data_IF_182834398067
#
_entry.id   IF_182834398067
#
_cell.length_a   1.000
_cell.length_b   1.000
_cell.length_c   1.000
_cell.angle_alpha   90.00
_cell.angle_beta   90.00
_cell.angle_gamma   90.00
#
_symmetry.space_group_name_H-M   'P 1'
#
loop_
_entity.id
_entity.type
_entity.pdbx_description
1 polymer ?
#
# COMPACT_ATOMS: atom_id res chain seq x y z
N UNK A 1 -10.82 -23.46 -13.19
CA UNK A 1 -12.19 -22.51 -13.16
C UNK A 1 -11.55 -20.63 -12.28
N UNK A 2 -12.34 -19.64 -12.63
CA UNK A 2 -11.48 -18.39 -12.42
C UNK A 2 -12.55 -17.47 -11.44
N UNK A 3 -14.10 -18.36 -11.32
CA UNK A 3 -14.87 -17.80 -10.48
C UNK A 3 -15.98 -17.43 -11.04
N UNK A 4 -17.19 -17.30 -10.76
CA UNK A 4 -18.50 -16.99 -11.67
C UNK A 4 -18.89 -16.06 -11.06
N UNK A 5 -20.05 -14.91 -11.85
CA UNK A 5 -20.69 -13.85 -11.22
C UNK A 5 -21.93 -14.34 -10.38
N UNK A 6 -21.85 -14.13 -9.30
CA UNK A 6 -23.28 -14.77 -8.87
C UNK A 6 -24.41 -14.13 -9.44
N UNK A 7 -24.36 -13.11 -10.08
CA UNK A 7 -25.53 -11.87 -10.06
C UNK A 7 -25.83 -12.19 -12.04
N UNK A 8 -25.17 -13.62 -12.20
CA UNK A 8 -25.27 -13.30 -13.92
C UNK A 8 -26.97 -13.76 -14.00
N UNK A 9 -27.82 -13.31 -14.96
CA UNK A 9 -28.70 -13.67 -15.13
C UNK A 9 -29.13 -15.14 -16.13
N UNK A 10 -29.65 -15.77 -14.64
CA UNK A 10 -29.87 -17.53 -14.92
C UNK A 10 -29.45 -18.37 -14.21
N UNK A 11 -28.24 -17.49 -13.33
CA UNK A 11 -27.35 -17.85 -12.22
C UNK A 11 -28.14 -17.93 -10.62
N UNK A 12 -28.74 -17.23 -10.72
CA UNK A 12 -30.17 -16.63 -9.25
C UNK A 12 -30.91 -17.76 -8.98
N UNK A 13 -31.74 -18.29 -10.00
CA UNK A 13 -32.32 -19.28 -9.28
C UNK A 13 -32.65 -20.90 -10.33
N UNK A 14 -32.36 -21.68 -9.18
CA UNK A 14 -32.88 -23.11 -10.27
C UNK A 14 -34.79 -23.14 -10.62
N UNK A 15 -34.86 -24.21 -11.42
CA UNK A 15 -36.52 -24.74 -11.91
C UNK A 15 -37.71 -24.53 -11.02
N UNK A 16 -36.89 -24.50 -9.58
CA UNK A 16 -37.96 -25.06 -8.78
C UNK A 16 -37.53 -23.70 -7.72
N UNK A 17 -37.23 -22.55 -7.76
CA UNK A 17 -37.37 -21.80 -7.30
C UNK A 17 -36.29 -21.33 -5.89
N UNK A 18 -35.25 -22.27 -5.85
CA UNK A 18 -34.27 -22.32 -5.10
C UNK A 18 -32.95 -21.13 -5.21
N UNK A 19 -31.96 -21.02 -4.72
CA UNK A 19 -31.12 -20.30 -4.68
C UNK A 19 -30.05 -21.51 -5.80
N UNK A 20 -29.70 -21.29 -6.67
CA UNK A 20 -28.06 -21.82 -7.68
C UNK A 20 -27.40 -22.07 -7.19
N UNK A 21 -26.64 -20.82 -6.28
CA UNK A 21 -25.47 -20.85 -5.15
C UNK A 21 -25.97 -20.75 -3.99
N UNK A 22 -25.51 -21.70 -2.70
CA UNK A 22 -25.47 -21.75 -1.55
C UNK A 22 -24.53 -21.42 -0.85
N UNK A 23 -23.10 -21.18 -1.60
CA UNK A 23 -21.86 -20.88 -0.97
C UNK A 23 -20.59 -20.40 -1.75
N UNK A 24 -20.00 -19.54 -1.77
CA UNK A 24 -18.75 -19.47 -2.76
C UNK A 24 -17.60 -18.65 -1.75
N UNK A 25 -16.60 -19.44 -2.19
CA UNK A 25 -15.30 -19.69 -2.04
C UNK A 25 -14.50 -19.22 -2.42
N UNK A 26 -13.10 -18.46 -2.59
CA UNK A 26 -12.21 -18.32 -2.82
C UNK A 26 -10.78 -19.20 -2.33
N UNK A 27 -10.32 -19.81 -2.45
CA UNK A 27 -9.34 -21.15 -2.06
C UNK A 27 -8.27 -20.94 -2.36
N UNK A 28 -7.84 -19.89 -3.32
CA UNK A 28 -6.81 -19.30 -4.01
C UNK A 28 -5.90 -18.76 -2.27
N UNK A 29 -6.58 -17.49 -1.83
CA UNK A 29 -5.92 -16.80 -0.36
C UNK A 29 -5.40 -16.03 -1.11
N UNK A 30 -5.77 -15.16 -2.16
CA UNK A 30 -5.54 -13.84 -3.05
C UNK A 30 -6.11 -13.09 -2.37
N UNK A 31 -7.58 -13.52 -1.67
CA UNK A 31 -8.00 -12.24 -1.05
C UNK A 31 -8.19 -12.17 0.29
N UNK A 32 -7.00 -12.97 1.36
CA UNK A 32 -6.85 -12.84 2.48
C UNK A 32 -5.98 -11.73 3.39
N UNK A 33 -6.76 -11.00 4.25
CA UNK A 33 -6.49 -10.25 5.00
C UNK A 33 -6.27 -10.75 6.37
N UNK A 34 -5.79 -9.98 7.06
CA UNK A 34 -4.87 -9.99 8.37
C UNK A 34 -5.42 -9.18 9.02
N UNK A 35 -7.01 -9.71 9.91
CA UNK A 35 -8.13 -9.28 10.58
C UNK A 35 -7.61 -9.08 12.55
N UNK A 36 -6.12 -9.80 12.84
CA UNK A 36 -5.87 -10.55 13.90
C UNK A 36 -5.97 -8.94 14.95
N UNK A 37 -5.47 -7.83 14.63
CA UNK A 37 -5.69 -6.42 15.37
C UNK A 37 -7.03 -6.40 15.86
N UNK A 38 -7.48 -6.54 16.87
CA UNK A 38 -8.43 -5.81 17.49
C UNK A 38 -8.49 -4.32 17.45
N UNK A 39 -9.28 -3.52 17.42
CA UNK A 39 -9.14 -2.12 17.18
C UNK A 39 -10.57 -1.74 17.88
N UNK A 40 -10.30 -0.49 19.24
CA UNK A 40 -11.23 0.29 19.97
C UNK A 40 -11.59 1.19 18.98
N UNK A 41 -13.07 1.59 19.35
CA UNK A 41 -13.65 2.58 18.64
C UNK A 41 -14.00 3.91 19.55
N UNK A 42 -13.74 5.12 18.93
CA UNK A 42 -14.22 6.23 19.67
C UNK A 42 -14.93 6.85 19.28
N UNK A 43 -15.28 7.76 19.69
CA UNK A 43 -16.86 9.00 18.85
C UNK A 43 -15.78 10.07 18.91
N UNK A 44 -16.06 11.03 17.47
CA UNK A 44 -15.50 11.84 17.11
C UNK A 44 -16.78 12.28 16.19
N UNK A 45 -16.88 13.55 16.21
CA UNK A 45 -17.96 14.34 15.69
C UNK A 45 -19.23 13.79 15.28
N UNK A 46 -19.76 12.78 16.26
CA UNK A 46 -20.99 11.96 15.86
C UNK A 46 -20.91 11.10 15.57
N UNK A 47 -19.66 10.44 15.19
CA UNK A 47 -19.37 9.54 14.07
C UNK A 47 -18.84 8.41 15.09
N UNK A 48 -19.27 7.18 14.74
CA UNK A 48 -17.80 6.04 15.83
C UNK A 48 -17.12 5.99 14.95
N UNK A 49 -15.54 5.85 15.30
CA UNK A 49 -14.45 5.96 14.39
C UNK A 49 -13.31 4.64 14.48
N UNK A 50 -12.69 4.05 14.11
CA UNK A 50 -11.41 3.34 14.51
C UNK A 50 -9.95 3.93 13.88
N UNK A 51 -8.95 3.78 14.44
CA UNK A 51 -7.57 3.73 14.20
C UNK A 51 -6.97 2.62 13.12
N UNK A 52 -7.24 3.05 11.82
CA UNK A 52 -6.90 1.96 10.26
C UNK A 52 -5.62 1.79 10.44
N UNK A 53 -5.14 0.09 10.41
CA UNK A 53 -3.80 0.32 10.23
C UNK A 53 -2.51 1.35 8.94
N UNK A 54 -3.42 1.65 8.17
CA UNK A 54 -3.18 2.56 7.51
C UNK A 54 -2.25 4.04 8.09
N UNK A 55 -2.92 3.93 8.81
CA UNK A 55 -2.48 5.58 9.77
C UNK A 55 -3.75 6.43 9.19
N UNK A 56 -5.04 6.06 8.86
CA UNK A 56 -5.73 6.56 8.46
C UNK A 56 -7.05 6.44 9.38
N UNK A 57 -8.06 7.55 9.78
CA UNK A 57 -9.22 6.94 11.01
C UNK A 57 -9.92 6.45 9.90
N UNK A 58 -11.07 5.69 10.17
CA UNK A 58 -12.18 4.98 9.52
C UNK A 58 -13.55 5.02 10.19
N UNK A 59 -14.04 5.62 9.75
CA UNK A 59 -15.02 6.59 10.00
C UNK A 59 -16.42 5.49 9.96
N UNK A 60 -16.85 5.11 10.85
CA UNK A 60 -17.92 3.75 10.80
C UNK A 60 -19.66 4.44 10.69
N UNK A 61 -20.25 3.64 9.96
CA UNK A 61 -22.19 3.84 9.77
C UNK A 61 -22.76 3.35 10.82
N UNK A 62 -23.87 3.65 11.16
CA UNK A 62 -25.07 3.27 11.74
C UNK A 62 -24.92 2.01 12.26
N UNK A 63 -24.61 0.82 11.44
CA UNK A 63 -24.51 -0.59 11.21
C UNK A 63 -23.92 -1.10 13.02
N UNK A 64 -22.81 0.14 12.88
CA UNK A 64 -21.68 -0.20 13.67
C UNK A 64 -22.32 -0.02 15.69
N UNK A 65 -23.45 0.81 15.59
CA UNK A 65 -23.71 1.30 16.91
C UNK A 65 -23.85 0.37 18.17
N UNK A 66 -23.93 -0.99 17.38
CA UNK A 66 -24.26 -2.35 18.57
C UNK A 66 -23.09 -3.07 18.62
N UNK A 67 -22.06 -2.62 17.90
CA UNK A 67 -21.18 -3.55 18.00
C UNK A 67 -19.77 -3.53 18.84
N UNK A 68 -19.35 -4.64 19.94
CA UNK A 68 -18.49 -4.81 20.73
C UNK A 68 -17.33 -4.52 20.92
N UNK A 69 -16.96 -5.61 19.38
CA UNK A 69 -15.40 -5.54 19.01
C UNK A 69 -15.58 -5.38 17.56
N UNK A 70 -14.41 -4.62 17.03
CA UNK A 70 -14.23 -4.64 15.48
C UNK A 70 -12.24 -5.17 15.57
N UNK A 71 -12.26 -5.56 14.70
CA UNK A 71 -11.29 -6.43 13.97
C UNK A 71 -10.61 -5.61 12.83
N UNK A 72 -9.29 -5.08 12.71
CA UNK A 72 -8.99 -4.19 11.62
C UNK A 72 -7.76 -4.75 11.11
N UNK A 73 -7.89 -4.73 9.51
CA UNK A 73 -6.96 -5.18 8.74
C UNK A 73 -6.88 -4.59 7.23
N UNK A 74 -5.49 -5.07 7.00
CA UNK A 74 -5.61 -3.57 5.86
C UNK A 74 -4.12 -4.86 4.61
N UNK A 75 -4.56 -4.82 3.60
CA UNK A 75 -3.79 -5.28 2.59
C UNK A 75 -3.04 -4.17 1.66
N UNK A 76 -2.08 -3.98 1.00
CA UNK A 76 -1.28 -3.48 0.10
C UNK A 76 -2.51 -3.50 -1.10
N UNK A 77 -2.31 -2.41 -2.31
CA UNK A 77 -3.69 -2.22 -3.16
C UNK A 77 -2.49 -3.38 -4.06
N UNK A 78 -0.88 -3.32 -4.35
CA UNK A 78 -0.56 -3.78 -5.19
C UNK A 78 -0.46 -5.21 -4.78
N UNK A 79 -0.94 -5.65 -3.99
CA UNK A 79 -0.74 -7.07 -3.73
C UNK A 79 -2.16 -7.82 -4.28
N UNK A 80 -2.91 -7.16 -4.28
CA UNK A 80 -4.90 -7.48 -4.90
C UNK A 80 -4.83 -6.79 -6.22
N UNK A 81 -3.66 -6.78 -7.01
CA UNK A 81 -3.83 -5.55 -7.82
C UNK A 81 -3.91 -7.33 -9.41
N UNK A 82 -4.15 -7.44 -10.46
CA UNK A 82 -4.04 -8.36 -11.37
C UNK A 82 -2.95 -8.00 -11.88
N UNK A 83 -2.04 -9.47 -12.01
CA UNK A 83 -0.40 -9.30 -13.22
C UNK A 83 -0.24 -8.38 -14.29
N UNK A 84 -1.22 -8.37 -15.19
CA UNK A 84 -1.59 -7.48 -16.26
C UNK A 84 -1.32 -6.12 -15.53
N UNK A 85 -1.85 -5.75 -14.71
CA UNK A 85 -1.98 -4.33 -13.80
C UNK A 85 -1.10 -4.06 -13.40
N UNK A 86 -0.24 -4.53 -12.44
CA UNK A 86 1.11 -4.86 -11.94
C UNK A 86 2.27 -4.86 -12.64
N UNK A 87 2.14 -5.84 -14.27
CA UNK A 87 3.16 -5.24 -14.98
C UNK A 87 3.18 -4.02 -15.56
N UNK A 88 2.23 -3.62 -15.68
CA UNK A 88 1.64 -1.82 -16.52
C UNK A 88 2.65 -1.29 -15.54
N UNK A 89 2.16 -0.99 -13.88
CA UNK A 89 2.34 0.10 -13.04
C UNK A 89 3.80 -0.19 -12.97
N UNK A 90 4.75 -1.51 -12.69
CA UNK A 90 5.95 -1.36 -12.96
C UNK A 90 7.06 -0.67 -13.55
N UNK A 91 6.35 -1.02 -15.47
CA UNK A 91 6.79 -0.60 -16.41
C UNK A 91 7.15 1.10 -16.61
N UNK A 92 5.68 1.47 -16.07
CA UNK A 92 5.51 2.91 -15.75
C UNK A 92 6.62 3.55 -14.73
N UNK A 93 6.57 2.86 -13.69
CA UNK A 93 7.50 3.37 -12.53
C UNK A 93 8.89 3.10 -12.96
N UNK A 94 9.15 2.40 -13.69
CA UNK A 94 10.69 1.84 -14.11
C UNK A 94 10.77 3.14 -14.93
N UNK A 95 10.13 3.33 -16.09
CA UNK A 95 11.08 4.44 -16.92
C UNK A 95 11.13 6.18 -16.09
N UNK A 96 9.86 6.09 -14.89
CA UNK A 96 10.66 7.58 -14.25
C UNK A 96 11.64 7.13 -13.18
N UNK A 97 11.65 6.52 -12.65
CA UNK A 97 12.93 5.87 -12.01
C UNK A 97 14.40 5.75 -12.84
N UNK A 98 14.41 4.92 -14.15
CA UNK A 98 15.20 4.93 -14.96
C UNK A 98 15.71 6.85 -15.13
N UNK A 99 14.78 7.54 -16.26
CA UNK A 99 15.36 9.31 -15.88
C UNK A 99 15.60 9.78 -14.75
N UNK A 100 15.19 9.80 -13.75
CA UNK A 100 15.88 10.03 -12.05
C UNK A 100 17.29 9.71 -11.94
N UNK A 101 17.70 8.67 -12.28
CA UNK A 101 18.70 7.69 -11.91
C UNK A 101 19.67 8.28 -12.70
N UNK A 102 19.47 8.05 -14.00
CA UNK A 102 20.61 8.68 -14.80
C UNK A 102 20.69 10.40 -14.89
N UNK A 103 19.81 10.81 -14.45
CA UNK A 103 20.33 12.23 -13.86
C UNK A 103 20.94 12.59 -12.84
N UNK A 104 21.10 11.64 -11.89
CA UNK A 104 21.96 11.43 -10.88
C UNK A 104 23.30 10.84 -11.40
N UNK A 105 23.09 9.37 -11.89
CA UNK A 105 24.31 9.25 -12.18
C UNK A 105 25.18 10.11 -13.34
N UNK A 106 24.78 10.72 -14.15
CA UNK A 106 25.70 12.37 -14.88
C UNK A 106 26.42 12.99 -13.65
N UNK A 107 24.90 13.30 -12.93
CA UNK A 107 25.81 14.23 -11.76
C UNK A 107 27.11 13.90 -10.50
N UNK A 108 26.75 12.65 -10.31
CA UNK A 108 27.67 11.91 -9.61
C UNK A 108 29.06 12.04 -10.33
N UNK A 109 29.21 11.66 -12.06
CA UNK A 109 30.01 11.58 -12.97
C UNK A 109 30.94 12.63 -12.68
N UNK A 110 29.95 14.03 -12.82
CA UNK A 110 30.78 15.19 -13.12
C UNK A 110 31.91 15.43 -11.99
N UNK A 111 31.20 15.22 -11.02
CA UNK A 111 31.63 15.10 -9.41
C UNK A 111 32.91 14.38 -9.30
N UNK A 112 33.03 13.44 -9.98
CA UNK A 112 34.13 12.25 -9.58
C UNK A 112 35.01 12.83 -10.43
N UNK A 113 35.05 13.33 -12.19
CA UNK A 113 35.92 13.79 -13.00
C UNK A 113 36.71 15.05 -12.64
N UNK A 114 35.54 15.66 -12.04
CA UNK A 114 36.57 16.75 -11.23
C UNK A 114 37.40 16.87 -9.84
N UNK A 115 36.94 16.05 -9.26
CA UNK A 115 37.88 15.32 -8.33
C UNK A 115 39.10 14.76 -8.74
N UNK A 116 38.91 14.16 -9.97
CA UNK A 116 40.37 13.31 -10.38
C UNK A 116 41.21 14.42 -11.69
N UNK A 117 40.67 15.60 -11.72
CA UNK A 117 41.56 16.95 -12.50
C UNK A 117 41.91 17.60 -11.37
N UNK A 118 41.70 17.25 -9.76
CA UNK A 118 42.19 18.30 -8.61
C UNK A 118 41.60 19.61 -8.59
N UNK A 119 40.47 19.92 -9.44
CA UNK A 119 39.70 21.13 -9.42
C UNK A 119 39.30 21.67 -7.93
N UNK A 120 39.75 21.26 -6.75
CA UNK A 120 39.56 21.34 -5.39
C UNK A 120 39.07 22.70 -4.78
N UNK A 121 37.39 22.82 -4.90
CA UNK A 121 36.63 23.72 -4.65
C UNK A 121 36.18 22.66 -2.95
N UNK A 122 35.96 23.27 -1.88
CA UNK A 122 35.14 22.60 -1.04
C UNK A 122 34.57 21.56 -1.53
N UNK A 123 34.82 20.17 -0.96
CA UNK A 123 33.70 19.23 -1.26
C UNK A 123 32.53 19.33 -0.87
N UNK A 124 30.98 19.17 -1.47
CA UNK A 124 29.78 19.34 -0.72
C UNK A 124 29.80 18.09 0.32
N UNK A 125 30.41 17.43 0.46
CA UNK A 125 30.08 16.17 1.44
C UNK A 125 30.28 16.48 3.04
N UNK A 126 30.92 17.89 3.04
CA UNK A 126 31.08 18.44 4.89
C UNK A 126 29.34 18.98 5.27
N UNK A 127 27.91 18.61 4.60
CA UNK A 127 27.03 18.67 4.79
C UNK A 127 26.42 17.12 5.40
N UNK A 128 26.68 15.84 4.88
CA UNK A 128 26.56 14.75 5.50
C UNK A 128 27.35 14.01 6.87
N UNK A 129 28.76 14.73 7.07
CA UNK A 129 29.06 14.30 8.19
C UNK A 129 28.88 15.15 9.28
N UNK A 130 28.80 16.40 9.26
CA UNK A 130 27.58 17.50 9.78
C UNK A 130 26.10 16.87 10.70
N UNK A 131 25.62 15.97 9.63
CA UNK A 131 24.23 15.47 10.09
C UNK A 131 23.93 14.47 10.74
N UNK A 132 25.46 13.37 10.73
CA UNK A 132 25.69 12.32 11.27
C UNK A 132 26.19 12.44 12.47
N UNK A 133 27.46 13.89 12.67
CA UNK A 133 27.72 13.35 14.04
C UNK A 133 26.63 14.53 15.17
N UNK A 134 25.98 15.42 14.61
CA UNK A 134 24.68 15.62 15.61
C UNK A 134 23.82 15.22 16.13
N UNK A 135 23.23 13.77 15.14
CA UNK A 135 22.29 13.00 15.49
C UNK A 135 23.04 12.08 16.65
N UNK A 136 23.85 11.45 16.73
CA UNK A 136 24.60 10.76 17.85
C UNK A 136 25.14 12.14 19.08
N UNK A 137 25.24 13.18 19.49
CA UNK A 137 24.68 13.73 20.18
C UNK A 137 23.52 14.39 21.42
N UNK A 138 22.62 13.98 20.52
CA UNK A 138 21.23 14.45 20.86
C UNK A 138 20.54 12.64 21.64
N UNK A 139 21.35 12.39 22.15
CA UNK A 139 21.04 10.94 23.06
C UNK A 139 21.74 10.86 24.53
#
# INVERSE_FOLDING_TARGET
DTGCDLAAAGLLTTSDGRPKYVDFLDCTGGGDVDTSKKALSREEEGALVLDGLSGRTLKLGKWASEISEFRVGATRLHALLPSSVRRRIAAERRTSFEATQHTQVTRIQRELDALERGDVGEPPLSGFAKAAAKKDLEL
#
